data_IF_681515546418
#
_entry.id   IF_681515546418
#
_cell.length_a   1.000
_cell.length_b   1.000
_cell.length_c   1.000
_cell.angle_alpha   90.00
_cell.angle_beta   90.00
_cell.angle_gamma   90.00
#
_symmetry.space_group_name_H-M   'P 1'
#
loop_
_entity.id
_entity.type
_entity.pdbx_description
1 polymer ?
#
# COMPACT_ATOMS: atom_id res chain seq x y z
N UNK A 1 -8.59 -17.02 -9.48
CA UNK A 1 -7.58 -16.36 -9.96
C UNK A 1 -6.57 -17.50 -9.25
N UNK A 2 -5.80 -18.09 -10.44
CA UNK A 2 -4.93 -19.15 -9.63
C UNK A 2 -3.31 -18.41 -9.69
N UNK A 3 -2.44 -18.95 -9.13
CA UNK A 3 -1.00 -18.91 -8.66
C UNK A 3 -0.22 -18.43 -10.02
N UNK A 4 -0.48 -18.65 -11.65
CA UNK A 4 0.20 -18.98 -12.81
C UNK A 4 -0.61 -17.46 -13.10
N UNK A 5 -1.69 -17.16 -13.32
CA UNK A 5 -2.61 -16.02 -13.63
C UNK A 5 -2.29 -14.75 -12.69
N UNK A 6 -1.81 -14.87 -11.67
CA UNK A 6 -1.61 -13.46 -10.42
C UNK A 6 0.20 -13.11 -10.96
N UNK A 7 0.98 -14.30 -11.05
CA UNK A 7 1.63 -14.17 -11.46
C UNK A 7 2.45 -13.30 -12.95
N UNK A 8 1.72 -13.90 -13.94
CA UNK A 8 1.69 -13.39 -15.33
C UNK A 8 1.20 -11.72 -15.00
N UNK A 9 -0.17 -11.66 -14.19
CA UNK A 9 -0.32 -10.01 -14.18
C UNK A 9 0.60 -9.24 -13.65
N UNK A 10 1.17 -9.56 -12.12
CA UNK A 10 2.54 -9.01 -11.88
C UNK A 10 3.61 -8.64 -12.85
N UNK A 11 4.10 -9.69 -13.48
CA UNK A 11 5.18 -9.47 -14.26
C UNK A 11 4.67 -8.65 -15.70
N UNK A 12 3.53 -8.08 -16.21
CA UNK A 12 2.80 -7.37 -17.07
C UNK A 12 2.59 -5.83 -16.31
N UNK A 13 2.44 -5.94 -15.43
CA UNK A 13 2.15 -4.88 -14.98
C UNK A 13 4.08 -4.21 -14.79
N UNK A 14 4.82 -5.18 -14.36
CA UNK A 14 6.23 -4.40 -14.12
C UNK A 14 6.49 -4.20 -15.43
N UNK A 15 6.17 -4.71 -16.28
CA UNK A 15 6.85 -4.32 -17.79
C UNK A 15 5.93 -3.04 -18.55
N UNK A 16 4.98 -3.28 -18.15
CA UNK A 16 4.25 -2.04 -19.07
C UNK A 16 3.13 -1.02 -18.12
N UNK A 17 3.37 -0.73 -16.79
CA UNK A 17 2.59 0.16 -15.94
C UNK A 17 3.44 0.61 -15.27
N UNK A 18 3.35 1.80 -15.13
CA UNK A 18 4.19 3.22 -15.04
C UNK A 18 3.14 3.83 -13.40
N UNK A 19 4.10 4.13 -12.76
CA UNK A 19 3.49 4.39 -11.15
C UNK A 19 3.33 5.74 -11.65
N UNK A 20 1.77 5.73 -11.02
CA UNK A 20 1.36 6.78 -10.83
C UNK A 20 0.70 7.68 -9.88
N UNK A 21 1.99 8.39 -8.49
CA UNK A 21 1.08 9.03 -7.48
C UNK A 21 -0.05 9.99 -7.39
N UNK A 22 -1.11 9.60 -6.35
CA UNK A 22 -2.14 10.77 -6.35
C UNK A 22 -1.64 11.79 -5.33
N UNK A 23 -0.50 11.84 -4.31
CA UNK A 23 0.23 12.64 -3.74
C UNK A 23 1.39 11.97 -3.52
N UNK A 24 2.45 12.77 -2.76
CA UNK A 24 3.80 12.26 -2.64
C UNK A 24 4.12 13.27 -1.18
N UNK A 25 4.33 12.79 -0.12
CA UNK A 25 5.22 13.51 1.07
C UNK A 25 6.57 13.31 0.97
N UNK A 26 7.29 13.66 2.20
CA UNK A 26 9.31 13.42 1.81
C UNK A 26 8.94 11.39 2.65
N UNK A 27 8.00 11.08 2.96
CA UNK A 27 7.96 10.09 3.85
C UNK A 27 7.05 8.92 3.38
N UNK A 28 6.22 8.96 2.16
CA UNK A 28 4.76 8.65 2.01
C UNK A 28 4.91 8.81 0.77
N UNK A 29 4.44 7.83 -0.08
CA UNK A 29 3.75 8.05 -1.66
C UNK A 29 1.86 7.34 -1.48
N UNK A 30 1.41 7.98 -1.94
CA UNK A 30 -0.37 7.35 -2.10
C UNK A 30 -0.87 6.84 -3.48
N UNK A 31 -1.19 6.01 -3.73
CA UNK A 31 -1.66 5.11 -5.25
C UNK A 31 -2.68 5.08 -4.70
N UNK A 32 -3.50 5.09 -6.01
CA UNK A 32 -4.72 4.66 -6.36
C UNK A 32 -5.08 3.63 -5.65
N UNK A 33 -4.18 2.76 -6.98
CA UNK A 33 -4.06 0.95 -7.17
C UNK A 33 -2.80 0.14 -6.68
N UNK A 34 -2.92 -1.10 -6.36
CA UNK A 34 -1.55 -1.93 -6.20
C UNK A 34 -0.92 -2.32 -7.63
N UNK A 35 -1.28 -1.31 -8.72
CA UNK A 35 -0.32 -1.61 -9.82
C UNK A 35 0.56 -0.54 -9.77
N UNK A 36 0.15 0.83 -9.68
CA UNK A 36 1.61 1.41 -9.18
C UNK A 36 2.45 1.11 -7.93
N UNK A 37 2.24 0.59 -7.12
CA UNK A 37 2.89 -0.10 -5.60
C UNK A 37 4.10 -1.01 -6.32
N UNK A 38 3.54 -1.42 -7.65
CA UNK A 38 4.16 -2.82 -8.15
C UNK A 38 4.94 -2.12 -8.66
N UNK A 39 4.72 -1.46 -10.11
CA UNK A 39 5.34 -0.67 -10.69
C UNK A 39 6.52 0.37 -10.04
N UNK A 40 6.14 0.87 -8.78
CA UNK A 40 7.43 1.77 -8.33
C UNK A 40 8.17 0.98 -7.56
N UNK A 41 7.91 -0.31 -7.26
CA UNK A 41 8.93 -1.05 -6.69
C UNK A 41 10.02 -1.74 -7.54
N UNK A 42 9.27 -1.92 -8.76
CA UNK A 42 10.24 -2.78 -9.28
C UNK A 42 11.10 -1.68 -10.66
N UNK A 43 10.47 -0.43 -10.40
CA UNK A 43 11.24 0.77 -11.10
C UNK A 43 12.29 1.25 -9.75
N UNK A 44 12.13 1.49 -8.63
CA UNK A 44 13.40 2.16 -7.62
C UNK A 44 14.15 0.98 -6.70
N UNK A 45 13.26 -0.30 -6.89
CA UNK A 45 14.01 -1.56 -6.35
C UNK A 45 14.81 -1.43 -5.11
N UNK A 46 13.54 -1.16 -3.99
CA UNK A 46 14.37 -0.82 -2.63
C UNK A 46 14.79 -1.83 -1.89
N UNK A 47 15.77 -1.72 -1.17
CA UNK A 47 17.12 -2.89 -0.67
C UNK A 47 16.45 -3.36 0.72
N UNK A 48 15.64 -2.57 1.37
CA UNK A 48 14.87 -2.91 2.84
C UNK A 48 13.56 -2.95 2.51
N UNK A 49 12.84 -4.00 3.27
CA UNK A 49 11.48 -4.16 3.88
C UNK A 49 11.17 -3.99 5.21
N UNK A 50 10.12 -3.37 5.54
CA UNK A 50 9.80 -3.53 6.79
C UNK A 50 8.54 -4.37 6.87
N UNK A 51 8.48 -5.53 8.34
CA UNK A 51 7.72 -6.41 8.93
C UNK A 51 7.08 -5.75 9.71
N UNK A 52 5.73 -6.01 9.77
CA UNK A 52 4.88 -6.51 8.72
C UNK A 52 4.53 -5.52 7.33
N UNK A 53 3.71 -5.57 6.82
CA UNK A 53 3.48 -4.76 5.72
C UNK A 53 1.51 -5.00 6.15
N UNK A 54 1.46 -3.63 6.31
CA UNK A 54 -0.34 -3.67 6.65
C UNK A 54 -1.49 -3.27 5.74
N UNK A 55 -2.37 -4.31 5.77
CA UNK A 55 -3.65 -4.28 5.52
C UNK A 55 -4.46 -3.31 6.56
N UNK A 56 -5.22 -2.46 6.11
CA UNK A 56 -6.08 -1.54 6.76
C UNK A 56 -7.90 -1.87 6.16
N UNK A 57 -8.47 -1.84 7.14
CA UNK A 57 -10.12 -2.09 6.53
C UNK A 57 -10.74 -1.15 6.78
N UNK A 58 -12.12 -0.28 6.34
CA UNK A 58 -13.20 0.14 6.12
C UNK A 58 -14.40 -0.78 6.20
N UNK A 59 -15.07 -1.17 6.82
CA UNK A 59 -16.35 -1.63 6.73
C UNK A 59 -17.24 -1.01 5.74
N UNK A 60 -17.61 -0.80 4.73
CA UNK A 60 -18.83 -0.24 4.34
C UNK A 60 -20.19 -1.07 4.71
N UNK A 61 -21.34 0.01 5.35
CA UNK A 61 -22.38 -0.45 6.07
C UNK A 61 -22.96 -0.99 4.58
N UNK A 62 -23.23 -2.06 4.16
CA UNK A 62 -24.61 -2.54 3.09
C UNK A 62 -25.69 -2.14 3.77
N UNK A 63 -26.82 -1.78 3.13
CA UNK A 63 -28.31 -1.83 2.72
C UNK A 63 -28.68 -2.60 4.26
N UNK A 64 -29.23 -1.89 5.17
CA UNK A 64 -29.82 -3.12 6.11
C UNK A 64 -30.40 -4.42 5.47
N UNK A 65 -29.53 -5.36 5.92
CA UNK A 65 -29.62 -6.60 5.98
C UNK A 65 -28.86 -7.39 4.94
N UNK A 66 -27.92 -6.33 4.20
CA UNK A 66 -26.71 -7.43 3.35
C UNK A 66 -25.41 -7.25 4.45
N UNK A 67 -24.51 -8.41 4.51
CA UNK A 67 -22.89 -8.94 4.93
C UNK A 67 -22.56 -7.28 4.54
N UNK A 68 -21.79 -6.73 5.56
CA UNK A 68 -21.38 -5.61 5.12
C UNK A 68 -19.94 -6.02 4.00
N UNK A 69 -19.36 -5.23 3.38
CA UNK A 69 -18.49 -5.03 2.47
C UNK A 69 -17.44 -4.35 3.21
N UNK A 70 -15.93 -4.70 2.61
CA UNK A 70 -14.73 -4.40 2.94
C UNK A 70 -13.89 -3.25 1.81
N UNK A 71 -13.84 -2.30 2.12
CA UNK A 71 -12.63 -1.53 1.20
C UNK A 71 -11.23 -1.61 2.16
N UNK A 72 -10.16 -1.93 1.67
CA UNK A 72 -8.89 -2.53 1.73
C UNK A 72 -8.13 -1.57 1.33
N UNK A 73 -7.06 -1.21 2.22
CA UNK A 73 -5.95 -0.30 1.92
C UNK A 73 -4.68 -0.97 2.51
N UNK A 74 -3.87 -0.58 1.29
CA UNK A 74 -2.15 -1.58 1.84
C UNK A 74 -1.28 -0.48 2.10
N UNK A 75 -0.34 -0.58 3.19
CA UNK A 75 1.02 -0.02 3.06
C UNK A 75 2.01 -1.20 3.50
N UNK A 76 3.13 -0.42 2.51
CA UNK A 76 4.67 -1.38 2.80
C UNK A 76 5.56 -0.25 2.80
N UNK A 77 6.19 -0.48 3.76
CA UNK A 77 7.41 0.23 3.90
C UNK A 77 8.65 -0.29 3.67
N UNK A 78 9.27 0.89 2.55
CA UNK A 78 10.90 0.16 2.09
C UNK A 78 11.47 1.26 2.56
N UNK A 79 13.01 1.23 2.12
CA UNK A 79 14.01 2.03 1.71
C UNK A 79 15.05 1.41 0.42
N UNK A 80 15.16 2.85 -0.06
CA UNK A 80 16.13 2.61 -1.06
C UNK A 80 17.38 2.21 -0.64
N UNK A 81 18.20 2.65 0.42
CA UNK A 81 19.05 2.57 0.62
C UNK A 81 19.34 1.42 1.76
N UNK A 82 20.90 0.61 1.57
CA UNK A 82 21.06 -0.59 2.07
C UNK A 82 21.55 0.05 3.88
N UNK A 83 21.74 1.26 4.22
CA UNK A 83 21.73 1.52 5.45
C UNK A 83 20.82 1.68 6.39
N UNK A 84 21.51 0.65 7.46
CA UNK A 84 20.24 0.95 8.12
C UNK A 84 20.51 1.66 9.76
N UNK A 85 21.17 2.66 9.70
CA UNK A 85 21.65 3.53 10.32
C UNK A 85 20.42 4.48 9.84
N UNK A 86 19.98 5.17 9.03
CA UNK A 86 18.91 6.14 8.53
C UNK A 86 18.03 5.49 8.39
N UNK A 87 16.90 6.66 9.20
CA UNK A 87 15.79 6.49 9.14
C UNK A 87 14.87 7.47 7.84
N UNK A 88 15.18 6.58 6.63
CA UNK A 88 14.75 6.88 5.11
C UNK A 88 13.76 5.87 4.64
N UNK A 89 12.65 5.60 5.76
CA UNK A 89 11.70 4.66 5.05
C UNK A 89 10.44 5.29 4.69
N UNK A 90 10.48 4.87 3.33
CA UNK A 90 9.00 5.46 2.70
C UNK A 90 8.29 4.37 2.35
N UNK A 91 6.64 5.20 2.93
CA UNK A 91 5.33 4.74 3.19
C UNK A 91 4.95 4.66 1.83
N UNK A 92 4.65 3.78 1.09
CA UNK A 92 3.59 3.04 -0.19
C UNK A 92 2.59 2.63 0.35
N UNK A 93 1.34 3.46 0.15
CA UNK A 93 -0.13 3.39 0.63
C UNK A 93 -0.76 3.25 -0.90
N UNK A 94 -1.84 2.00 -1.31
CA UNK A 94 -2.67 1.76 -2.13
C UNK A 94 -3.98 1.71 -1.26
N UNK A 95 -4.90 2.40 -2.34
CA UNK A 95 -6.50 1.89 -1.96
C UNK A 95 -6.79 1.13 -3.49
N UNK A 96 -8.09 0.84 -3.25
CA UNK A 96 -8.78 -0.12 -4.62
C UNK A 96 -9.03 -1.32 -3.98
N UNK A 97 -8.68 -1.84 -3.32
CA UNK A 97 -8.72 -3.55 -2.96
C UNK A 97 -10.27 -3.53 -2.58
N UNK A 98 -10.93 -4.72 -2.50
CA UNK A 98 -12.06 -4.86 -1.68
C UNK A 98 -12.22 -6.04 -1.59
N UNK A 99 -12.92 -6.65 -0.67
CA UNK A 99 -13.15 -8.26 -0.09
C UNK A 99 -14.71 -8.99 -1.09
N UNK A 100 -15.23 -8.27 -1.90
CA UNK A 100 -16.18 -8.14 -2.61
C UNK A 100 -16.36 -8.15 -3.95
N UNK A 101 -16.68 -9.02 -4.83
CA UNK A 101 -17.11 -9.36 -6.05
C UNK A 101 -16.65 -7.91 -6.98
N UNK A 102 -15.72 -7.71 -8.19
CA UNK A 102 -15.49 -6.85 -8.92
C UNK A 102 -13.96 -6.64 -9.18
N UNK A 103 -13.71 -5.46 -9.83
CA UNK A 103 -12.08 -5.11 -10.02
C UNK A 103 -11.14 -5.02 -8.18
N UNK A 104 -12.12 -4.25 -7.41
CA UNK A 104 -10.94 -4.77 -6.12
C UNK A 104 -11.17 -6.04 -5.51
N UNK A 105 -12.05 -6.94 -5.97
CA UNK A 105 -11.33 -8.16 -5.19
C UNK A 105 -10.37 -8.91 -6.11
N UNK A 106 -10.12 -8.41 -7.66
CA UNK A 106 -8.94 -8.83 -8.47
C UNK A 106 -7.47 -8.12 -7.82
N UNK A 107 -7.72 -6.51 -7.33
CA UNK A 107 -6.56 -5.63 -6.90
C UNK A 107 -6.33 -6.57 -5.73
N UNK A 108 -6.90 -6.73 -4.59
CA UNK A 108 -7.13 -7.74 -3.71
C UNK A 108 -6.04 -8.81 -3.50
N UNK A 109 -6.46 -9.32 -4.55
CA UNK A 109 -5.50 -10.92 -4.67
C UNK A 109 -4.24 -11.00 -5.24
N UNK A 110 -3.92 -9.52 -6.22
CA UNK A 110 -2.65 -9.02 -6.78
C UNK A 110 -1.77 -8.62 -5.71
N UNK A 111 -2.39 -7.70 -4.62
CA UNK A 111 -1.78 -6.94 -3.06
C UNK A 111 -1.90 -8.13 -2.36
N UNK A 112 -2.27 -9.16 -1.85
CA UNK A 112 -2.10 -9.90 -1.11
C UNK A 112 -1.34 -11.20 -1.83
N UNK A 113 -1.08 -11.49 -3.18
CA UNK A 113 0.02 -12.05 -3.45
C UNK A 113 1.17 -11.64 -3.70
N UNK A 114 1.09 -10.69 -4.29
CA UNK A 114 2.60 -9.75 -4.41
C UNK A 114 3.51 -9.37 -2.99
N UNK A 115 2.76 -9.13 -2.10
CA UNK A 115 3.20 -8.34 -0.73
C UNK A 115 3.46 -10.09 -0.27
N UNK A 116 3.00 -11.23 -0.12
CA UNK A 116 3.28 -12.67 0.76
C UNK A 116 3.96 -13.28 0.31
N UNK A 117 3.53 -13.35 -1.33
CA UNK A 117 4.07 -14.55 -2.51
C UNK A 117 5.98 -13.94 -3.30
N UNK A 118 5.78 -12.73 -3.69
CA UNK A 118 6.64 -11.72 -4.42
C UNK A 118 7.72 -11.30 -3.37
N UNK A 119 7.71 -10.35 -2.49
CA UNK A 119 8.01 -9.88 -1.46
C UNK A 119 8.30 -10.33 -0.15
N UNK A 120 7.98 -11.72 -0.26
CA UNK A 120 7.73 -12.49 1.19
C UNK A 120 7.39 -11.51 2.43
N UNK A 121 6.29 -10.56 2.54
CA UNK A 121 6.24 -9.85 3.68
C UNK A 121 4.69 -10.62 4.54
N UNK A 122 5.09 -10.69 5.44
CA UNK A 122 3.67 -10.98 6.27
C UNK A 122 2.54 -9.74 6.48
N UNK A 123 1.49 -9.99 6.19
CA UNK A 123 0.07 -8.89 6.17
C UNK A 123 -0.45 -8.89 7.72
N UNK A 124 -0.43 -8.17 8.05
CA UNK A 124 -1.22 -7.76 9.29
C UNK A 124 -2.04 -6.80 8.95
N UNK A 125 -3.14 -6.78 10.15
CA UNK A 125 -4.90 -6.01 9.84
C UNK A 125 -4.64 -5.10 10.98
N UNK A 126 -4.94 -3.69 10.21
CA UNK A 126 -5.66 -2.65 11.28
C UNK A 126 -6.98 -2.01 11.01
N UNK A 127 -7.33 -1.33 11.72
CA UNK A 127 -8.59 -0.23 11.73
C UNK A 127 -8.16 0.68 10.64
N UNK A 128 -8.83 1.15 9.59
CA UNK A 128 -8.28 2.42 8.27
C UNK A 128 -8.36 3.86 9.28
N UNK A 129 -8.89 4.33 11.02
CA UNK A 129 -8.10 5.18 11.41
C UNK A 129 -7.02 5.48 11.61
N UNK A 130 -6.03 4.17 11.83
CA UNK A 130 -4.82 4.61 12.18
C UNK A 130 -4.69 4.68 10.36
N UNK A 131 -4.52 4.25 9.25
CA UNK A 131 -4.07 5.06 8.24
C UNK A 131 -4.28 6.42 8.13
N UNK A 132 -5.52 6.73 8.16
CA UNK A 132 -5.76 8.08 8.68
C UNK A 132 -4.87 9.38 9.48
N UNK A 133 -4.98 8.88 10.29
CA UNK A 133 -3.86 9.52 11.52
C UNK A 133 -2.51 9.48 10.67
N UNK A 134 -2.26 8.48 10.27
CA UNK A 134 -0.63 8.80 9.74
C UNK A 134 -0.65 9.52 8.24
N UNK A 135 -2.07 9.42 7.45
CA UNK A 135 -2.20 10.83 6.20
C UNK A 135 -2.15 11.96 6.46
N UNK A 136 -3.17 12.02 7.70
CA UNK A 136 -3.55 13.67 8.43
C UNK A 136 -1.57 14.23 9.08
N UNK A 137 -1.11 13.20 9.49
CA UNK A 137 0.04 13.69 10.33
C UNK A 137 1.02 13.98 9.35
N UNK A 138 1.22 13.13 8.00
CA UNK A 138 2.17 13.49 7.01
C UNK A 138 1.65 14.79 6.30
N UNK A 139 0.61 15.42 5.98
CA UNK A 139 -0.34 16.39 4.98
C UNK A 139 0.29 17.36 6.22
N UNK A 140 0.07 17.42 7.24
CA UNK A 140 -0.15 18.34 8.54
C UNK A 140 1.61 18.88 8.29
N UNK A 141 2.57 17.89 8.70
CA UNK A 141 4.04 18.38 8.47
C UNK A 141 4.35 18.55 7.30
N UNK A 142 3.73 18.53 5.98
CA UNK A 142 3.70 19.17 4.54
C UNK A 142 3.76 20.41 4.82
N UNK A 143 2.69 20.92 6.10
CA UNK A 143 2.08 22.52 5.60
C UNK A 143 2.48 22.87 6.77
N UNK A 144 3.47 22.93 7.75
CA UNK A 144 3.92 23.66 8.55
C UNK A 144 5.31 22.57 8.69
N UNK A 145 6.31 22.83 8.13
CA UNK A 145 7.47 22.31 8.07
C UNK A 145 8.81 23.16 9.04
N UNK A 146 8.08 24.29 9.70
CA UNK A 146 9.27 24.69 10.67
C UNK A 146 8.39 24.41 11.99
N UNK A 147 7.81 23.51 12.36
CA UNK A 147 6.97 22.98 13.38
C UNK A 147 7.51 21.61 13.86
N UNK A 148 8.84 21.65 14.10
CA UNK A 148 9.78 20.47 14.16
C UNK A 148 8.84 19.79 15.16
N UNK A 149 9.02 18.06 15.10
CA UNK A 149 8.42 17.64 16.33
C UNK A 149 9.34 17.48 17.48
N UNK A 150 8.17 18.04 18.35
CA UNK A 150 9.10 17.28 19.50
C UNK A 150 8.62 16.00 19.98
N UNK A 151 9.51 15.33 19.63
CA UNK A 151 9.95 13.82 20.00
C UNK A 151 9.61 13.63 20.94
#
# INVERSE_FOLDING_TARGET
>A
MSKNELWREIDWIIKHHKAEPVFQTQNMIYFREIEDVIAWIAENKPKRFKIPAWRYYCRENGRAGTKGMNRLYYMIEVSVTEDWTKDDWIKLVCQGCTDYSGHGSRDMKIAEYFISKVLGLVIEERPVSYLMNLIVDELYRMTHPDMGITR
#
